data_IF_301764530643
#
_entry.id   IF_301764530643
#
_cell.length_a   1.000
_cell.length_b   1.000
_cell.length_c   1.000
_cell.angle_alpha   90.00
_cell.angle_beta   90.00
_cell.angle_gamma   90.00
#
_symmetry.space_group_name_H-M   'P 1'
#
loop_
_entity.id
_entity.type
_entity.pdbx_description
1 polymer ?
#
# COMPACT_ATOMS: atom_id res chain seq x y z
N UNK A 1 -15.76 -20.26 6.83
CA UNK A 1 -15.46 -20.41 8.52
C UNK A 1 -16.64 -19.67 8.66
N UNK A 2 -16.68 -18.34 8.47
CA UNK A 2 -18.51 -18.05 9.18
C UNK A 2 -19.55 -18.27 7.97
N UNK A 3 -20.48 -17.94 8.27
CA UNK A 3 -21.78 -18.15 7.72
C UNK A 3 -21.84 -17.29 6.54
N UNK A 4 -21.65 -15.43 6.63
CA UNK A 4 -21.74 -14.73 5.73
C UNK A 4 -20.69 -14.07 5.92
N UNK A 5 -20.21 -12.88 4.95
CA UNK A 5 -19.83 -11.79 5.13
C UNK A 5 -20.80 -10.50 4.42
N UNK A 6 -20.69 -9.26 5.54
CA UNK A 6 -21.31 -8.21 5.12
C UNK A 6 -20.98 -7.34 3.53
N UNK A 7 -19.65 -8.00 3.41
CA UNK A 7 -19.27 -7.72 2.12
C UNK A 7 -19.98 -8.06 1.11
N UNK A 8 -20.09 -9.42 0.68
CA UNK A 8 -20.79 -9.99 -0.14
C UNK A 8 -22.40 -10.93 0.26
N UNK A 9 -23.38 -9.75 1.13
CA UNK A 9 -24.68 -10.34 1.32
C UNK A 9 -25.45 -11.38 0.79
N UNK A 10 -25.42 -12.04 -0.75
CA UNK A 10 -26.13 -13.01 -0.63
C UNK A 10 -24.76 -14.88 -0.69
N UNK A 11 -23.54 -14.14 -0.37
CA UNK A 11 -22.93 -15.27 -0.59
C UNK A 11 -22.84 -15.94 0.76
N UNK A 12 -22.74 -17.59 0.65
CA UNK A 12 -22.72 -18.12 2.36
C UNK A 12 -21.46 -18.74 1.99
N UNK A 13 -20.84 -18.77 3.70
CA UNK A 13 -19.85 -19.50 3.84
C UNK A 13 -19.74 -20.96 4.39
N UNK A 14 -19.05 -21.61 4.85
CA UNK A 14 -19.12 -22.83 5.44
C UNK A 14 -19.67 -22.97 6.74
N UNK A 15 -20.11 -21.90 7.24
CA UNK A 15 -21.16 -22.16 8.72
C UNK A 15 -20.70 -22.52 9.87
N UNK A 16 -19.15 -22.72 9.74
CA UNK A 16 -18.69 -23.42 10.98
C UNK A 16 -19.29 -22.92 12.01
N UNK A 17 -18.43 -21.76 11.88
CA UNK A 17 -19.50 -20.43 13.01
C UNK A 17 -20.28 -19.87 12.49
N UNK A 18 -21.75 -20.18 13.55
CA UNK A 18 -22.97 -19.36 13.31
C UNK A 18 -22.61 -17.91 13.35
N UNK A 19 -21.86 -16.99 12.56
CA UNK A 19 -22.37 -15.19 13.03
C UNK A 19 -21.87 -15.17 11.27
N UNK A 20 -21.79 -13.75 11.26
CA UNK A 20 -20.99 -13.02 9.45
C UNK A 20 -20.37 -11.89 10.38
N UNK A 21 -19.26 -11.67 9.19
CA UNK A 21 -18.17 -11.46 9.65
C UNK A 21 -18.66 -9.76 8.94
N UNK A 22 -18.38 -8.43 9.43
CA UNK A 22 -18.72 -6.77 9.25
C UNK A 22 -17.67 -5.99 9.27
N UNK A 23 -17.63 -4.78 8.31
CA UNK A 23 -16.76 -3.61 8.44
C UNK A 23 -16.37 -3.40 9.03
N UNK A 24 -14.57 -2.67 9.54
CA UNK A 24 -14.68 -1.69 10.77
C UNK A 24 -15.62 -0.53 10.50
N UNK A 25 -15.51 0.28 11.31
CA UNK A 25 -15.74 1.69 11.72
C UNK A 25 -14.47 2.46 11.13
N UNK A 26 -15.09 3.47 10.22
CA UNK A 26 -14.23 4.13 9.79
C UNK A 26 -14.53 5.49 10.23
N UNK A 27 -14.86 6.04 11.43
CA UNK A 27 -15.17 7.35 11.81
C UNK A 27 -13.76 7.77 12.88
N UNK A 28 -13.00 6.58 13.15
CA UNK A 28 -11.66 6.83 14.00
C UNK A 28 -10.60 6.44 13.72
N UNK A 29 -10.75 5.71 12.49
CA UNK A 29 -9.18 4.78 11.52
C UNK A 29 -9.56 5.04 10.22
N UNK A 30 -8.54 4.60 9.43
CA UNK A 30 -8.69 4.72 8.23
C UNK A 30 -9.23 2.64 7.88
N UNK A 31 -9.58 2.88 6.69
CA UNK A 31 -10.09 1.35 6.74
C UNK A 31 -10.18 1.03 5.08
N UNK A 32 -9.51 0.28 4.72
CA UNK A 32 -8.48 -1.18 5.24
C UNK A 32 -8.32 -1.11 6.29
N UNK A 33 -7.93 -2.10 6.99
CA UNK A 33 -7.10 -2.51 8.04
C UNK A 33 -5.51 -2.84 7.15
N UNK A 34 -4.51 -1.93 7.01
CA UNK A 34 -3.29 -2.09 6.11
C UNK A 34 -2.30 -1.74 6.97
N UNK A 35 -1.62 -2.74 7.50
CA UNK A 35 -0.40 -2.72 7.84
C UNK A 35 0.05 -4.14 9.31
N UNK A 36 1.07 -3.72 10.13
CA UNK A 36 1.76 -4.69 10.52
C UNK A 36 1.41 -4.52 12.62
N UNK A 37 0.23 -5.08 12.87
CA UNK A 37 -0.49 -5.09 14.16
C UNK A 37 -0.06 -6.61 15.06
N UNK A 38 -0.14 -6.27 16.08
CA UNK A 38 0.44 -7.64 16.99
C UNK A 38 -1.36 -7.93 17.54
N UNK A 39 -0.96 -9.39 17.76
CA UNK A 39 -2.24 -10.34 18.56
C UNK A 39 -1.89 -10.74 19.96
N UNK A 40 -2.77 -10.89 20.51
CA UNK A 40 -2.84 -11.12 22.47
C UNK A 40 -3.92 -12.33 22.36
N UNK A 41 -3.56 -13.06 23.21
CA UNK A 41 -4.14 -14.61 23.56
C UNK A 41 -4.89 -14.65 24.62
N UNK A 42 -6.05 -13.80 24.65
CA UNK A 42 -7.03 -14.01 25.84
C UNK A 42 -7.27 -15.41 26.70
N UNK A 43 -7.69 -16.54 26.21
CA UNK A 43 -7.67 -17.24 26.57
C UNK A 43 -6.47 -18.65 27.02
N UNK A 44 -5.44 -17.92 26.29
CA UNK A 44 -4.12 -18.87 26.65
C UNK A 44 -3.05 -18.08 27.07
N UNK A 45 -1.88 -19.11 27.96
CA UNK A 45 -1.05 -19.08 28.74
C UNK A 45 0.52 -18.66 27.78
N UNK A 46 0.68 -19.04 26.45
CA UNK A 46 2.01 -18.28 25.47
C UNK A 46 1.49 -18.03 24.08
N UNK A 47 1.06 -19.32 23.38
CA UNK A 47 0.97 -19.17 21.76
C UNK A 47 -0.15 -19.92 21.30
N UNK A 48 -0.11 -19.65 20.46
CA UNK A 48 -1.48 -20.33 19.36
C UNK A 48 -0.48 -20.15 17.94
N UNK A 49 -0.01 -21.18 17.49
CA UNK A 49 1.11 -21.74 16.62
C UNK A 49 2.22 -20.60 16.40
N UNK A 50 2.79 -20.40 17.13
CA UNK A 50 4.02 -19.10 17.33
C UNK A 50 3.28 -18.11 16.89
N UNK A 51 2.20 -17.78 17.87
CA UNK A 51 1.32 -16.49 17.38
C UNK A 51 2.22 -15.77 18.71
N UNK A 52 2.79 -15.02 18.53
CA UNK A 52 3.33 -13.93 19.86
C UNK A 52 3.32 -12.85 20.26
N UNK A 53 2.75 -12.43 21.05
CA UNK A 53 2.06 -10.68 20.90
C UNK A 53 3.30 -9.48 21.31
N UNK A 54 4.51 -9.94 20.89
CA UNK A 54 5.46 -9.25 20.76
C UNK A 54 6.12 -8.98 19.25
N UNK A 55 5.32 -10.06 18.90
CA UNK A 55 5.91 -10.26 17.46
C UNK A 55 4.49 -9.47 16.69
N UNK A 56 4.71 -9.18 15.14
CA UNK A 56 3.73 -8.01 14.09
C UNK A 56 3.40 -8.77 12.97
N UNK A 57 2.14 -9.04 12.53
CA UNK A 57 1.56 -10.02 11.61
C UNK A 57 1.20 -8.73 10.84
N UNK A 58 1.31 -8.98 9.06
CA UNK A 58 0.73 -8.19 8.26
C UNK A 58 -0.37 -8.35 8.39
N UNK A 59 -1.54 -7.56 7.99
CA UNK A 59 -3.28 -7.58 7.82
C UNK A 59 -3.56 -6.68 7.04
N UNK A 60 -4.66 -7.00 5.85
CA UNK A 60 -4.65 -6.44 4.77
C UNK A 60 -6.16 -6.99 4.46
N UNK A 61 -7.05 -6.01 5.37
CA UNK A 61 -8.71 -6.33 5.04
C UNK A 61 -9.66 -5.07 5.40
N UNK A 62 -10.71 -5.26 4.59
CA UNK A 62 -11.67 -3.81 5.46
C UNK A 62 -12.87 -4.95 6.07
N UNK A 63 -12.94 -6.16 6.33
CA UNK A 63 -14.24 -7.03 7.07
C UNK A 63 -13.46 -7.76 8.21
N UNK A 64 -13.90 -8.34 9.24
CA UNK A 64 -13.62 -8.85 10.34
C UNK A 64 -14.80 -9.37 11.07
N UNK A 65 -14.10 -10.36 12.43
CA UNK A 65 -15.10 -10.89 13.17
C UNK A 65 -14.82 -9.71 14.17
N UNK A 66 -15.81 -9.16 14.26
CA UNK A 66 -15.38 -7.49 15.59
C UNK A 66 -15.89 -8.36 16.69
N UNK A 67 -15.38 -8.52 17.66
CA UNK A 67 -15.94 -8.93 18.79
C UNK A 67 -15.75 -10.80 19.04
N UNK A 68 -16.22 -11.61 20.26
CA UNK A 68 -16.55 -13.03 20.35
C UNK A 68 -17.21 -14.05 20.64
N UNK A 69 -18.41 -13.29 20.53
CA UNK A 69 -19.62 -13.62 20.49
C UNK A 69 -19.65 -15.26 19.72
N UNK A 70 -20.12 -16.18 20.16
CA UNK A 70 -20.29 -17.40 19.31
C UNK A 70 -19.31 -17.86 18.95
N UNK A 71 -18.11 -17.70 19.76
CA UNK A 71 -16.82 -18.70 19.59
C UNK A 71 -16.87 -19.54 20.94
N UNK A 72 -17.74 -19.78 21.58
CA UNK A 72 -17.07 -20.96 22.83
C UNK A 72 -17.02 -22.22 22.28
N UNK A 73 -15.89 -22.51 22.72
CA UNK A 73 -14.71 -23.34 22.54
C UNK A 73 -13.57 -23.67 21.07
N UNK A 74 -13.75 -22.29 20.72
CA UNK A 74 -12.60 -21.73 20.21
C UNK A 74 -11.22 -21.41 20.81
N UNK A 75 -9.97 -21.97 20.37
CA UNK A 75 -8.91 -21.34 20.91
C UNK A 75 -8.54 -19.55 19.70
N UNK A 76 -8.41 -18.64 20.85
CA UNK A 76 -8.52 -17.72 19.47
C UNK A 76 -7.11 -16.88 19.91
N UNK A 77 -6.44 -15.68 18.75
CA UNK A 77 -5.96 -14.73 18.83
C UNK A 77 -6.67 -14.32 18.58
N UNK A 78 -6.62 -12.40 19.69
CA UNK A 78 -7.43 -11.13 19.57
C UNK A 78 -6.49 -9.97 18.67
N UNK A 79 -6.71 -8.96 17.99
CA UNK A 79 -5.87 -8.42 17.38
C UNK A 79 -7.11 -6.73 17.71
N UNK A 80 -5.92 -5.70 18.74
CA UNK A 80 -6.95 -4.38 18.31
C UNK A 80 -6.83 -3.38 17.42
N UNK A 81 -7.76 -2.87 16.50
CA UNK A 81 -7.87 -1.89 15.72
C UNK A 81 -8.34 -0.49 15.66
N UNK A 82 -7.63 0.24 16.63
CA UNK A 82 -8.24 1.49 16.98
C UNK A 82 -9.38 0.89 18.23
N UNK A 83 -10.37 1.54 18.01
CA UNK A 83 -11.34 1.40 19.70
C UNK A 83 -11.73 -0.19 19.05
N UNK A 84 -11.72 -0.81 18.26
CA UNK A 84 -12.48 -2.38 17.93
C UNK A 84 -11.32 -3.18 18.46
N UNK A 85 -12.38 -4.45 18.48
CA UNK A 85 -11.12 -5.55 19.02
C UNK A 85 -12.19 -6.72 17.71
N UNK A 86 -10.83 -7.56 16.97
CA UNK A 86 -11.28 -8.54 16.42
C UNK A 86 -10.18 -9.64 16.45
N UNK A 87 -10.96 -10.69 15.72
CA UNK A 87 -10.22 -12.15 15.88
C UNK A 87 -9.02 -12.48 14.94
N UNK A 88 -7.67 -12.25 14.58
CA UNK A 88 -7.13 -12.22 14.38
C UNK A 88 -6.48 -13.96 14.07
N UNK A 89 -6.76 -14.93 14.92
CA UNK A 89 -6.66 -16.40 14.78
C UNK A 89 -7.60 -17.08 15.18
N UNK A 90 -7.93 -18.49 15.12
CA UNK A 90 -8.80 -19.34 15.29
C UNK A 90 -8.24 -20.69 15.43
N UNK A 91 -8.50 -21.28 16.50
CA UNK A 91 -8.08 -22.62 16.24
C UNK A 91 -9.00 -23.84 17.15
N UNK A 92 -9.10 -24.85 16.54
CA UNK A 92 -10.55 -25.92 17.38
C UNK A 92 -9.81 -27.53 16.53
N UNK A 93 -9.66 -28.50 17.49
CA UNK A 93 -9.84 -29.38 17.07
C UNK A 93 -7.83 -29.57 15.70
N UNK A 94 -8.32 -30.01 14.41
CA UNK A 94 -7.41 -29.30 13.62
C UNK A 94 -7.78 -28.35 12.41
N UNK A 95 -8.74 -27.44 13.16
CA UNK A 95 -8.74 -26.28 12.10
C UNK A 95 -7.66 -25.37 12.99
N UNK A 96 -6.95 -24.54 12.00
CA UNK A 96 -6.42 -23.54 12.34
C UNK A 96 -6.90 -22.26 11.09
N UNK A 97 -7.06 -20.80 11.72
CA UNK A 97 -6.98 -20.23 10.91
C UNK A 97 -6.54 -18.59 11.19
N UNK A 98 -6.20 -17.98 10.20
CA UNK A 98 -5.34 -16.44 10.25
C UNK A 98 -6.56 -15.54 9.43
N UNK A 99 -6.29 -14.34 10.14
CA UNK A 99 -7.34 -13.01 9.69
C UNK A 99 -5.50 -12.24 8.94
N UNK A 100 -4.58 -12.71 9.16
CA UNK A 100 -3.12 -11.81 8.90
C UNK A 100 -2.90 -12.85 8.01
N UNK A 101 -1.51 -12.48 7.33
CA UNK A 101 -1.20 -12.78 6.05
C UNK A 101 0.14 -13.89 6.82
N UNK A 102 0.30 -15.19 7.18
CA UNK A 102 1.59 -15.27 7.87
C UNK A 102 2.65 -15.34 6.79
N UNK A 103 2.53 -15.61 5.26
CA UNK A 103 3.55 -15.68 4.43
C UNK A 103 3.60 -14.25 3.59
N UNK A 104 3.51 -13.02 4.02
CA UNK A 104 3.59 -12.13 4.35
C UNK A 104 3.71 -11.30 6.08
N UNK A 105 4.04 -12.02 6.81
CA UNK A 105 4.70 -11.81 8.07
C UNK A 105 5.61 -11.85 7.90
N UNK A 106 6.57 -11.80 7.49
CA UNK A 106 8.32 -12.01 7.49
C UNK A 106 8.76 -13.08 8.13
N UNK A 107 9.14 -13.22 9.07
CA UNK A 107 9.80 -14.54 9.97
C UNK A 107 8.59 -14.92 10.72
N UNK A 108 8.40 -13.84 11.75
CA UNK A 108 6.85 -14.11 12.44
C UNK A 108 6.08 -14.95 11.88
N UNK A 109 5.62 -14.85 10.44
CA UNK A 109 5.14 -15.52 9.96
C UNK A 109 4.97 -17.10 9.18
N UNK A 110 6.54 -16.65 8.88
CA UNK A 110 7.21 -18.37 8.60
C UNK A 110 7.42 -19.16 9.56
N UNK A 111 7.19 -18.42 11.21
CA UNK A 111 7.42 -19.51 12.45
C UNK A 111 5.96 -20.04 12.75
N UNK A 112 4.96 -19.04 12.17
CA UNK A 112 3.67 -19.69 12.45
C UNK A 112 3.42 -20.93 11.68
N UNK A 113 3.45 -20.73 10.32
CA UNK A 113 3.76 -21.67 9.28
C UNK A 113 4.23 -23.64 9.53
N UNK A 114 5.43 -22.74 10.13
CA UNK A 114 6.49 -23.98 10.46
C UNK A 114 5.40 -24.43 11.58
N UNK A 115 5.60 -23.87 12.44
CA UNK A 115 4.66 -24.75 13.93
C UNK A 115 3.02 -25.35 13.30
N UNK A 116 2.14 -24.64 12.37
CA UNK A 116 1.15 -25.26 11.94
C UNK A 116 1.41 -26.97 10.91
N UNK A 117 2.64 -27.07 10.08
CA UNK A 117 2.89 -28.14 9.61
C UNK A 117 3.83 -29.29 10.52
N UNK A 118 4.21 -28.64 11.96
CA UNK A 118 4.57 -29.56 12.85
C UNK A 118 4.01 -30.10 13.47
N UNK A 119 2.80 -29.18 13.67
CA UNK A 119 1.49 -29.74 14.58
C UNK A 119 2.11 -29.18 15.93
N UNK A 120 2.89 -27.82 16.39
CA UNK A 120 3.54 -27.16 17.24
C UNK A 120 2.17 -26.51 18.20
N UNK A 121 1.28 -26.87 18.95
CA UNK A 121 0.84 -25.58 19.18
C UNK A 121 0.89 -24.99 20.06
N UNK A 122 1.76 -25.59 21.08
CA UNK A 122 2.36 -25.12 22.67
C UNK A 122 3.25 -23.89 22.49
N UNK A 123 3.72 -23.00 23.66
CA UNK A 123 4.25 -22.29 23.95
C UNK A 123 4.66 -22.09 25.44
N UNK A 124 5.76 -21.50 26.03
CA UNK A 124 6.28 -21.66 27.33
C UNK A 124 5.14 -21.18 28.37
N UNK A 125 5.47 -20.13 29.28
CA UNK A 125 4.46 -19.31 29.83
C UNK A 125 4.69 -17.58 29.72
N UNK A 126 3.83 -16.75 29.59
CA UNK A 126 3.91 -14.93 29.32
C UNK A 126 4.11 -14.64 30.25
N UNK A 127 5.30 -13.43 30.76
CA UNK A 127 4.81 -12.55 31.77
C UNK A 127 3.11 -11.80 31.48
N UNK A 128 3.19 -11.49 32.78
CA UNK A 128 1.64 -10.75 32.94
C UNK A 128 1.16 -9.13 32.27
N UNK A 129 2.44 -8.81 31.82
CA UNK A 129 1.73 -7.19 30.98
C UNK A 129 2.04 -7.82 29.69
N UNK A 130 1.64 -8.98 28.90
CA UNK A 130 1.82 -9.05 27.87
C UNK A 130 -0.03 -9.45 27.34
N UNK A 131 -0.66 -9.51 27.94
CA UNK A 131 -2.08 -9.94 28.17
C UNK A 131 -3.20 -8.70 28.02
N UNK A 132 -2.57 -7.66 27.94
CA UNK A 132 -3.07 -6.34 27.54
C UNK A 132 -2.91 -5.96 26.07
N UNK A 133 -3.84 -5.56 25.42
CA UNK A 133 -4.07 -5.55 23.97
C UNK A 133 -3.19 -4.20 23.80
N UNK A 134 -2.68 -3.83 22.97
CA UNK A 134 -1.97 -3.08 22.23
C UNK A 134 -2.69 -2.31 20.68
N UNK A 135 -3.09 -1.31 21.30
CA UNK A 135 -3.91 -1.10 20.10
C UNK A 135 -2.67 -0.40 19.05
N UNK A 136 -2.60 -0.27 17.55
CA UNK A 136 -2.32 0.26 16.74
C UNK A 136 -1.35 -0.53 16.03
N UNK A 137 -1.10 0.06 15.06
CA UNK A 137 -0.83 -0.24 13.77
C UNK A 137 0.71 0.29 13.69
N UNK A 138 2.27 -0.95 13.72
CA UNK A 138 3.21 -0.27 13.34
C UNK A 138 3.32 1.36 12.35
N UNK A 139 4.50 2.34 12.86
CA UNK A 139 4.74 2.67 11.75
C UNK A 139 5.43 2.58 10.54
N UNK A 140 4.29 1.69 9.73
CA UNK A 140 5.42 1.17 8.24
C UNK A 140 5.56 2.21 6.96
N UNK A 141 6.90 1.24 6.74
CA UNK A 141 8.31 1.95 6.10
C UNK A 141 8.15 0.82 4.70
N UNK A 142 8.10 1.71 3.59
CA UNK A 142 7.77 1.01 2.54
C UNK A 142 9.12 1.84 1.87
N UNK A 143 9.71 0.90 1.11
CA UNK A 143 11.03 0.53 0.12
C UNK A 143 10.18 0.62 -0.91
N UNK A 144 10.98 1.45 -1.89
CA UNK A 144 10.33 1.49 -3.29
C UNK A 144 11.85 1.22 -4.42
N UNK A 145 11.61 0.78 -5.13
CA UNK A 145 12.38 1.06 -6.68
C UNK A 145 11.72 1.21 -8.04
N UNK A 146 12.65 1.67 -8.60
CA UNK A 146 11.99 2.11 -10.25
C UNK A 146 12.53 0.93 -10.80
N UNK A 147 11.61 0.58 -11.69
CA UNK A 147 12.13 -0.15 -12.73
C UNK A 147 12.19 -0.16 -13.93
N UNK A 148 13.83 -0.03 -14.71
CA UNK A 148 13.76 0.21 -16.39
C UNK A 148 13.99 -0.24 -17.29
N UNK A 149 14.06 -0.64 -18.40
CA UNK A 149 14.71 -1.36 -19.10
C UNK A 149 16.30 -0.45 -19.70
N UNK A 150 17.13 -0.92 -19.20
CA UNK A 150 18.33 -0.25 -19.72
C UNK A 150 18.45 -0.48 -21.57
N UNK A 151 19.77 0.22 -22.16
CA UNK A 151 19.55 0.23 -23.67
C UNK A 151 19.98 -1.12 -24.26
N UNK A 152 20.22 -1.97 -23.60
CA UNK A 152 20.85 -3.57 -24.08
C UNK A 152 19.11 -3.98 -23.91
N UNK A 153 18.29 -3.72 -23.31
CA UNK A 153 17.09 -4.73 -23.19
C UNK A 153 17.05 -5.08 -21.48
N UNK A 154 18.11 -5.25 -20.86
CA UNK A 154 18.40 -5.99 -19.12
C UNK A 154 17.34 -4.37 -18.31
N UNK A 155 16.71 -5.56 -17.73
CA UNK A 155 15.63 -4.76 -16.58
C UNK A 155 16.68 -4.83 -15.31
N UNK A 156 16.93 -3.12 -15.18
CA UNK A 156 17.50 -2.61 -13.87
C UNK A 156 16.99 -1.43 -13.00
N UNK A 157 17.72 -1.20 -12.03
CA UNK A 157 16.85 -0.78 -10.88
C UNK A 157 17.82 0.80 -11.00
N UNK A 158 17.20 2.18 -11.62
CA UNK A 158 17.55 3.49 -11.62
C UNK A 158 17.09 4.79 -10.39
N UNK A 159 17.89 5.70 -10.29
CA UNK A 159 17.75 6.59 -9.47
C UNK A 159 16.30 7.41 -9.40
N UNK A 160 15.39 7.30 -8.39
CA UNK A 160 14.64 7.41 -8.34
C UNK A 160 14.74 9.38 -8.01
N UNK A 161 15.86 9.80 -8.76
CA UNK A 161 15.71 11.54 -8.17
C UNK A 161 15.85 11.80 -9.33
N UNK A 162 13.85 13.00 -9.65
CA UNK A 162 13.70 13.55 -10.66
C UNK A 162 13.61 13.00 -12.27
N UNK A 163 12.74 12.91 -12.99
CA UNK A 163 12.50 12.23 -14.21
C UNK A 163 13.77 11.64 -15.02
N UNK A 164 14.73 12.90 -15.12
CA UNK A 164 16.24 12.58 -15.30
C UNK A 164 17.26 11.42 -14.69
N UNK A 165 17.31 10.62 -15.82
CA UNK A 165 17.80 9.13 -15.12
C UNK A 165 19.10 8.66 -16.11
N UNK A 166 20.05 9.65 -16.42
CA UNK A 166 20.99 9.86 -17.38
C UNK A 166 22.32 10.33 -16.83
N UNK A 167 23.38 9.86 -16.97
CA UNK A 167 24.94 10.40 -16.66
C UNK A 167 25.31 11.81 -17.03
N UNK A 168 25.48 12.72 -16.11
CA UNK A 168 25.85 13.77 -16.56
C UNK A 168 27.50 14.19 -17.09
N UNK A 169 28.29 12.88 -16.49
CA UNK A 169 29.52 12.65 -17.09
C UNK A 169 29.52 11.64 -18.19
N UNK A 170 30.04 11.83 -19.62
CA UNK A 170 30.52 11.45 -20.46
C UNK A 170 29.97 9.91 -21.36
N UNK A 171 28.90 9.39 -20.91
CA UNK A 171 27.99 8.67 -21.98
C UNK A 171 26.52 8.08 -20.91
N UNK A 172 25.65 9.14 -22.46
CA UNK A 172 24.39 8.70 -22.20
C UNK A 172 23.18 7.54 -21.69
N UNK A 173 24.18 6.41 -20.95
CA UNK A 173 23.57 5.34 -20.84
C UNK A 173 22.80 5.53 -19.19
N UNK A 174 21.52 4.82 -19.19
CA UNK A 174 20.63 4.49 -17.98
C UNK A 174 21.88 3.90 -16.66
N UNK A 175 21.90 4.73 -15.72
CA UNK A 175 22.41 4.27 -14.66
C UNK A 175 22.00 3.01 -13.74
N UNK A 176 22.83 1.46 -13.89
CA UNK A 176 22.24 0.42 -13.32
C UNK A 176 22.59 0.35 -11.57
N UNK A 177 21.60 0.34 -11.08
CA UNK A 177 21.99 0.32 -9.33
C UNK A 177 21.65 -1.18 -8.95
N UNK A 178 21.61 -2.30 -9.82
CA UNK A 178 21.34 -3.57 -9.22
C UNK A 178 20.31 -4.62 -10.01
N UNK A 179 19.85 -5.57 -10.06
CA UNK A 179 18.58 -6.29 -11.09
C UNK A 179 17.51 -6.05 -9.66
N UNK A 180 16.21 -5.95 -9.55
CA UNK A 180 15.42 -5.42 -8.81
C UNK A 180 14.98 -6.46 -8.22
N UNK A 181 14.95 -7.97 -8.62
CA UNK A 181 15.35 -9.13 -7.63
C UNK A 181 15.85 -9.11 -6.28
N UNK A 182 17.31 -8.70 -6.69
CA UNK A 182 18.60 -8.58 -5.78
C UNK A 182 18.19 -7.49 -4.59
N UNK A 183 17.69 -6.33 -5.02
CA UNK A 183 17.70 -5.18 -4.62
C UNK A 183 16.38 -5.34 -3.87
N UNK A 184 14.85 -5.90 -3.77
CA UNK A 184 14.01 -6.21 -3.21
C UNK A 184 14.33 -6.96 -2.01
N UNK A 185 15.75 -8.08 -2.16
CA UNK A 185 15.61 -9.16 -1.02
C UNK A 185 16.67 -8.11 -0.30
N UNK A 186 17.63 -7.15 -0.69
CA UNK A 186 18.17 -6.40 0.46
C UNK A 186 17.06 -5.72 1.18
N UNK A 187 16.25 -4.81 0.61
CA UNK A 187 15.23 -4.12 1.05
C UNK A 187 14.81 -4.86 2.47
N UNK A 188 13.99 -6.32 1.80
CA UNK A 188 13.57 -7.04 2.77
C UNK A 188 14.13 -7.73 4.21
N UNK A 189 15.44 -7.61 4.07
CA UNK A 189 16.60 -8.12 4.70
C UNK A 189 16.90 -7.16 5.55
N UNK A 190 16.92 -5.88 4.83
CA UNK A 190 17.03 -4.61 5.73
C UNK A 190 16.23 -4.18 6.45
N UNK A 191 14.53 -5.17 6.77
CA UNK A 191 13.52 -4.70 7.73
C UNK A 191 12.69 -3.79 6.63
N UNK A 192 12.48 -3.60 5.26
CA UNK A 192 11.61 -2.99 5.03
C UNK A 192 9.97 -3.82 4.96
N UNK A 193 9.06 -2.83 5.49
CA UNK A 193 7.64 -3.36 5.64
C UNK A 193 6.77 -3.94 4.83
N UNK A 194 7.20 -3.34 3.62
CA UNK A 194 6.81 -3.56 1.99
C UNK A 194 7.87 -3.07 1.30
N UNK A 195 7.72 -3.53 0.00
CA UNK A 195 8.33 -3.46 -1.19
C UNK A 195 7.84 -2.68 -2.53
N UNK A 196 7.66 -1.84 -2.92
CA UNK A 196 7.22 -0.88 -4.18
C UNK A 196 7.99 -1.37 -5.62
N UNK A 197 7.64 -1.81 -6.45
CA UNK A 197 7.92 -2.01 -8.15
C UNK A 197 7.20 -0.75 -8.60
N UNK A 198 7.90 0.14 -9.41
CA UNK A 198 7.82 1.44 -10.06
C UNK A 198 7.85 0.33 -11.50
N UNK A 199 7.60 0.01 -12.24
CA UNK A 199 6.98 -0.11 -13.89
C UNK A 199 7.18 0.82 -14.64
N UNK A 200 8.48 1.21 -14.93
CA UNK A 200 8.86 2.79 -15.59
C UNK A 200 9.38 1.43 -16.93
N UNK A 201 9.12 0.10 -17.16
CA UNK A 201 9.54 0.03 -18.52
C UNK A 201 8.68 0.20 -19.76
N UNK A 202 9.71 0.57 -20.79
CA UNK A 202 8.87 0.92 -22.37
C UNK A 202 8.51 -0.10 -23.23
N UNK A 203 7.66 -1.86 -22.46
CA UNK A 203 7.53 -2.78 -23.34
C UNK A 203 6.33 -2.90 -24.11
N UNK A 204 6.21 -1.67 -24.79
CA UNK A 204 4.82 -1.49 -25.97
C UNK A 204 4.58 -2.43 -26.74
N UNK A 205 5.30 -2.96 -27.30
CA UNK A 205 5.53 -4.11 -28.33
C UNK A 205 5.82 -5.59 -27.63
N UNK A 206 5.38 -6.07 -26.20
CA UNK A 206 5.55 -7.61 -26.23
C UNK A 206 4.58 -7.93 -25.55
N UNK A 207 4.21 -8.89 -25.65
CA UNK A 207 3.05 -9.88 -25.19
C UNK A 207 2.95 -9.68 -23.69
N UNK A 208 2.03 -9.64 -23.08
CA UNK A 208 1.26 -9.21 -21.82
C UNK A 208 2.51 -10.44 -20.47
N UNK A 209 2.22 -11.30 -21.11
CA UNK A 209 2.47 -12.47 -20.32
C UNK A 209 3.84 -12.56 -20.59
N UNK A 210 4.91 -12.05 -20.95
CA UNK A 210 5.97 -12.32 -21.52
C UNK A 210 6.75 -10.78 -21.33
N UNK A 211 5.60 -10.12 -20.19
CA UNK A 211 5.97 -8.68 -20.05
C UNK A 211 7.80 -9.02 -18.73
N UNK A 212 8.99 -8.75 -18.91
CA UNK A 212 9.93 -8.81 -17.56
C UNK A 212 9.19 -8.71 -16.55
N UNK A 213 8.77 -7.47 -15.96
CA UNK A 213 7.90 -7.41 -14.38
C UNK A 213 7.37 -8.65 -14.04
N UNK A 214 6.78 -9.50 -14.84
CA UNK A 214 6.00 -10.88 -14.55
C UNK A 214 7.33 -11.54 -13.68
N UNK A 215 8.09 -11.76 -14.37
CA UNK A 215 9.28 -12.73 -13.97
C UNK A 215 10.21 -11.95 -12.62
N UNK A 216 10.13 -10.76 -12.48
CA UNK A 216 10.57 -10.35 -11.51
C UNK A 216 10.21 -10.44 -10.07
N UNK A 217 8.91 -10.05 -10.09
CA UNK A 217 7.86 -10.77 -9.13
C UNK A 217 7.61 -11.98 -8.82
N UNK A 218 7.67 -12.62 -9.59
CA UNK A 218 7.89 -14.86 -9.66
C UNK A 218 9.18 -14.05 -8.08
N UNK A 219 10.45 -13.77 -9.47
CA UNK A 219 11.69 -14.36 -8.58
C UNK A 219 12.11 -13.50 -7.01
N UNK A 220 11.02 -12.26 -6.80
CA UNK A 220 11.71 -11.81 -5.76
C UNK A 220 10.50 -12.24 -4.70
N UNK A 221 9.10 -12.62 -5.17
CA UNK A 221 8.76 -13.76 -4.36
C UNK A 221 8.65 -15.02 -3.59
N UNK A 222 9.88 -15.29 -4.34
CA UNK A 222 10.90 -16.52 -3.62
C UNK A 222 11.57 -16.15 -2.20
N UNK A 223 12.02 -15.12 -1.90
CA UNK A 223 12.41 -14.38 -0.84
C UNK A 223 12.06 -13.87 -0.18
N UNK A 224 11.20 -12.99 -1.06
CA UNK A 224 10.48 -11.44 -0.41
C UNK A 224 8.90 -11.90 0.47
N UNK A 225 9.26 -12.21 2.13
CA UNK A 225 7.89 -12.47 2.82
C UNK A 225 7.09 -11.17 3.37
N UNK A 226 7.30 -10.33 2.54
CA UNK A 226 6.24 -8.76 3.04
C UNK A 226 5.90 -8.51 2.12
N UNK A 227 5.12 -7.58 1.80
CA UNK A 227 3.65 -7.53 0.99
C UNK A 227 4.38 -6.64 -0.02
N UNK A 228 4.29 -7.12 -1.66
CA UNK A 228 4.76 -6.61 -2.79
C UNK A 228 3.38 -5.81 -3.53
N UNK A 229 3.96 -4.28 -3.91
CA UNK A 229 2.85 -3.73 -4.58
C UNK A 229 3.81 -3.22 -6.20
N UNK A 230 3.13 -2.82 -7.11
CA UNK A 230 3.48 -3.19 -8.67
C UNK A 230 3.04 -1.67 -8.91
N UNK A 231 3.43 -0.79 -9.31
CA UNK A 231 3.25 0.55 -10.23
C UNK A 231 3.48 0.23 -11.70
N UNK A 232 2.46 0.58 -12.45
CA UNK A 232 2.85 1.08 -13.89
C UNK A 232 2.60 0.12 -14.53
N UNK A 233 1.44 0.42 -15.99
CA UNK A 233 1.01 -0.32 -16.55
C UNK A 233 -0.53 -1.14 -15.92
N UNK A 234 -1.27 -0.76 -15.09
CA UNK A 234 -2.13 -1.67 -14.77
C UNK A 234 -3.65 -0.37 -15.58
N UNK A 235 -3.72 -1.00 -16.83
CA UNK A 235 -4.91 -0.52 -17.45
C UNK A 235 -5.32 -1.21 -18.46
N UNK A 236 -6.29 -0.89 -18.80
CA UNK A 236 -6.74 -1.65 -20.50
C UNK A 236 -5.82 -1.92 -20.91
N UNK A 237 -4.97 -2.92 -22.01
CA UNK A 237 -4.11 -3.00 -22.70
C UNK A 237 -4.30 -3.75 -24.10
N UNK A 238 -3.72 -3.36 -25.11
CA UNK A 238 -3.53 -4.37 -26.21
C UNK A 238 -2.64 -4.84 -26.59
N UNK A 239 -2.85 -6.22 -26.63
CA UNK A 239 -2.22 -7.40 -26.60
C UNK A 239 -1.34 -7.28 -27.69
N UNK A 240 -0.60 -7.51 -28.54
CA UNK A 240 0.28 -7.16 -29.71
C UNK A 240 0.13 -8.57 -30.41
N UNK A 241 0.48 -9.54 -29.78
CA UNK A 241 0.52 -10.81 -30.29
C UNK A 241 -1.24 -11.29 -30.69
N UNK A 242 -2.50 -11.21 -30.28
CA UNK A 242 -3.66 -10.85 -30.71
C UNK A 242 -4.82 -9.87 -31.48
N UNK A 243 -4.14 -8.82 -30.81
CA UNK A 243 -4.57 -7.82 -31.06
C UNK A 243 -5.75 -7.37 -30.48
N UNK A 244 -5.68 -8.41 -29.32
CA UNK A 244 -7.18 -8.43 -28.17
C UNK A 244 -7.23 -7.01 -27.49
N UNK A 245 -7.97 -6.42 -26.62
CA UNK A 245 -7.88 -5.82 -26.04
C UNK A 245 -8.20 -6.82 -24.23
N UNK A 246 -7.23 -6.15 -23.47
CA UNK A 246 -7.10 -7.06 -22.37
C UNK A 246 -7.33 -6.10 -21.03
N UNK A 247 -8.30 -6.50 -20.58
CA UNK A 247 -9.14 -5.27 -19.33
C UNK A 247 -7.96 -5.30 -18.46
N UNK A 248 -8.30 -4.17 -17.82
CA UNK A 248 -6.88 -3.76 -16.64
C UNK A 248 -6.88 -4.71 -15.32
N UNK A 249 -8.24 -5.36 -15.27
CA UNK A 249 -8.62 -6.29 -14.44
C UNK A 249 -7.99 -7.64 -14.69
N UNK A 250 -7.63 -8.45 -15.83
CA UNK A 250 -6.78 -9.27 -16.36
C UNK A 250 -5.48 -9.16 -16.22
N UNK A 251 -5.29 -7.76 -16.52
CA UNK A 251 -3.90 -6.96 -16.36
C UNK A 251 -3.56 -7.43 -15.04
N UNK A 252 -4.34 -6.98 -13.88
CA UNK A 252 -4.20 -6.66 -12.76
C UNK A 252 -4.27 -8.35 -12.12
N UNK A 253 -4.99 -9.19 -12.32
CA UNK A 253 -4.93 -10.42 -12.16
C UNK A 253 -3.77 -11.32 -12.71
N UNK A 254 -3.10 -11.16 -13.64
CA UNK A 254 -1.78 -11.85 -13.91
C UNK A 254 -0.49 -11.31 -12.76
N UNK A 255 -0.40 -10.21 -12.76
CA UNK A 255 0.36 -9.23 -11.76
C UNK A 255 0.68 -10.13 -10.34
N UNK A 256 -1.09 -10.00 -9.64
CA UNK A 256 -1.50 -10.88 -8.65
C UNK A 256 -1.16 -12.38 -8.43
N UNK A 257 -1.10 -13.06 -9.74
CA UNK A 257 -0.69 -14.71 -10.03
C UNK A 257 0.91 -14.61 -10.37
N UNK A 258 1.40 -13.94 -10.06
CA UNK A 258 3.03 -13.31 -10.22
C UNK A 258 3.68 -12.98 -9.36
N UNK A 259 2.77 -12.64 -8.01
CA UNK A 259 3.59 -12.79 -6.73
C UNK A 259 2.98 -11.14 -6.28
N UNK A 260 2.62 -9.58 -6.55
CA UNK A 260 2.46 -8.73 -6.01
C UNK A 260 1.06 -8.84 -4.96
N UNK A 261 1.06 -8.26 -4.37
CA UNK A 261 -0.10 -8.33 -3.33
C UNK A 261 -1.03 -7.01 -4.02
N UNK A 262 -0.83 -6.34 -4.38
CA UNK A 262 -1.47 -4.78 -4.42
C UNK A 262 -0.65 -3.87 -6.21
N UNK A 263 -1.83 -3.35 -7.01
CA UNK A 263 -1.52 -2.49 -7.66
C UNK A 263 -1.72 -1.37 -7.35
N UNK A 264 -0.44 -0.10 -8.40
CA UNK A 264 -0.89 1.00 -7.95
C UNK A 264 -1.21 1.53 -9.32
N UNK A 265 -2.57 2.32 -9.36
CA UNK A 265 -3.37 3.00 -10.53
C UNK A 265 -2.71 4.41 -10.81
N UNK A 266 -2.03 5.08 -11.32
CA UNK A 266 -1.96 6.83 -11.74
C UNK A 266 -2.34 6.93 -12.82
N UNK A 267 -2.33 7.66 -14.19
CA UNK A 267 -2.71 7.77 -14.83
C UNK A 267 -4.37 8.11 -15.09
N UNK A 268 -4.73 6.86 -15.26
CA UNK A 268 -6.09 6.27 -15.75
C UNK A 268 -7.03 6.73 -14.04
N UNK A 269 -6.36 6.58 -13.11
CA UNK A 269 -7.16 7.43 -12.41
C UNK A 269 -7.70 8.59 -11.67
N UNK A 270 -6.90 9.08 -12.83
CA UNK A 270 -7.33 11.37 -12.89
C UNK A 270 -8.48 10.87 -14.00
N UNK A 271 -8.39 10.03 -15.02
CA UNK A 271 -9.40 10.09 -16.52
C UNK A 271 -11.13 9.15 -15.11
N UNK A 272 -10.16 8.44 -14.48
CA UNK A 272 -11.61 7.58 -13.68
C UNK A 272 -12.62 8.88 -12.25
N UNK A 273 -11.46 10.06 -11.98
CA UNK A 273 -12.05 11.04 -11.33
C UNK A 273 -13.20 11.98 -12.48
N UNK A 274 -12.33 12.13 -12.81
CA UNK A 274 -13.11 13.28 -13.79
C UNK A 274 -14.08 12.72 -14.52
N UNK A 275 -14.52 11.05 -15.35
CA UNK A 275 -15.91 10.36 -15.43
C UNK A 275 -16.73 10.49 -14.47
N UNK A 276 -16.08 10.11 -13.13
CA UNK A 276 -17.19 9.76 -11.66
C UNK A 276 -17.61 11.05 -11.84
N UNK A 277 -16.78 12.78 -11.55
CA UNK A 277 -17.52 13.72 -11.71
C UNK A 277 -18.33 14.31 -12.22
N UNK A 278 -17.84 13.71 -13.71
CA UNK A 278 -18.67 14.72 -15.24
C UNK A 278 -20.20 13.18 -14.82
N UNK A 279 -20.61 12.41 -14.28
CA UNK A 279 -21.23 11.27 -14.42
C UNK A 279 -22.20 12.01 -12.69
N UNK A 280 -21.99 13.21 -12.39
CA UNK A 280 -22.61 12.99 -10.91
C UNK A 280 -22.57 12.28 -9.94
N UNK A 281 -21.29 12.18 -9.86
CA UNK A 281 -20.51 11.02 -8.85
C UNK A 281 -21.34 9.95 -8.70
N UNK A 282 -21.80 9.36 -10.04
CA UNK A 282 -22.28 7.80 -9.94
C UNK A 282 -20.68 7.09 -10.39
N UNK A 283 -20.71 6.16 -9.88
CA UNK A 283 -19.76 4.62 -10.67
C UNK A 283 -20.31 4.20 -11.50
N UNK A 284 -19.22 4.00 -12.89
CA UNK A 284 -19.59 3.63 -13.51
C UNK A 284 -19.67 2.02 -13.87
N UNK A 285 -18.82 1.45 -13.02
CA UNK A 285 -18.52 0.37 -12.79
C UNK A 285 -17.55 -0.20 -13.72
N UNK A 286 -16.89 0.18 -14.64
CA UNK A 286 -16.29 0.32 -15.66
C UNK A 286 -14.52 0.26 -15.40
N UNK A 287 -14.18 0.93 -14.83
CA UNK A 287 -13.17 1.57 -14.37
C UNK A 287 -12.57 0.70 -13.88
N UNK A 288 -10.79 0.92 -13.80
CA UNK A 288 -9.68 0.00 -13.49
C UNK A 288 -9.89 -0.07 -11.55
N UNK A 289 -10.29 0.69 -10.82
CA UNK A 289 -10.43 0.94 -9.78
C UNK A 289 -11.96 0.14 -9.24
N UNK A 290 -12.87 0.33 -9.99
CA UNK A 290 -14.22 -0.30 -9.58
C UNK A 290 -13.54 -1.38 -9.79
N UNK A 291 -12.89 -2.33 -11.06
CA UNK A 291 -13.56 -3.69 -11.50
C UNK A 291 -12.38 -4.46 -10.57
N UNK A 292 -11.42 -4.04 -10.32
CA UNK A 292 -9.70 -4.34 -9.62
C UNK A 292 -10.51 -4.77 -8.30
N UNK A 293 -11.05 -3.37 -7.70
CA UNK A 293 -11.57 -3.37 -5.94
C UNK A 293 -12.72 -4.69 -5.96
N UNK A 294 -13.16 -4.62 -6.63
CA UNK A 294 -14.65 -5.43 -7.04
C UNK A 294 -14.25 -6.83 -6.76
N UNK A 295 -13.33 -7.03 -7.21
CA UNK A 295 -13.02 -8.42 -7.46
C UNK A 295 -11.92 -9.07 -6.07
N UNK A 296 -11.08 -8.67 -5.84
CA UNK A 296 -9.86 -8.25 -5.00
C UNK A 296 -10.06 -7.65 -3.75
N UNK A 297 -11.28 -6.78 -3.59
CA UNK A 297 -11.54 -5.83 -2.37
C UNK A 297 -10.71 -4.48 -2.21
N UNK A 298 -11.13 -3.81 -1.98
CA UNK A 298 -10.14 -2.17 -1.66
C UNK A 298 -8.66 -2.47 -1.60
N UNK A 299 -8.22 -3.22 -0.54
CA UNK A 299 -7.13 -3.08 -0.10
C UNK A 299 -5.82 -3.61 -1.25
N UNK A 300 -6.30 -4.33 -2.47
CA UNK A 300 -5.56 -4.54 -3.49
C UNK A 300 -5.29 -3.45 -3.86
N UNK A 301 -5.73 -2.25 -4.38
CA UNK A 301 -5.92 -0.96 -4.92
C UNK A 301 -5.39 0.09 -4.21
N UNK A 302 -4.22 0.39 -4.90
CA UNK A 302 -3.38 1.54 -4.46
C UNK A 302 -3.35 3.08 -5.53
N UNK A 303 -3.62 4.13 -5.19
CA UNK A 303 -3.96 5.33 -6.47
C UNK A 303 -2.66 6.44 -6.28
N UNK A 304 -1.66 6.27 -6.64
CA UNK A 304 -0.67 7.12 -7.31
C UNK A 304 -0.92 8.41 -7.40
N UNK A 305 -0.92 9.28 -6.59
CA UNK A 305 -1.39 10.90 -7.02
C UNK A 305 -0.28 11.57 -6.84
N UNK A 306 0.40 12.79 -8.00
CA UNK A 306 0.91 13.54 -8.65
C UNK A 306 0.70 14.65 -8.03
N UNK A 307 0.39 15.50 -7.13
CA UNK A 307 0.38 16.70 -6.81
C UNK A 307 1.35 18.15 -7.27
N UNK A 308 1.04 18.92 -7.97
CA UNK A 308 2.01 19.79 -7.90
C UNK A 308 1.51 21.16 -7.46
N UNK A 309 2.04 21.96 -6.26
CA UNK A 309 1.48 23.01 -5.41
C UNK A 309 1.81 24.27 -6.54
N UNK A 310 0.09 24.69 -6.67
CA UNK A 310 0.08 26.05 -7.25
C UNK A 310 -0.35 27.05 -6.19
N UNK A 311 -0.17 28.12 -6.08
CA UNK A 311 -0.10 29.30 -5.04
C UNK A 311 -1.53 30.19 -5.65
N UNK A 312 -2.52 30.77 -4.58
CA UNK A 312 -3.45 31.77 -5.18
C UNK A 312 -3.73 32.40 -4.04
N UNK A 313 -4.01 34.13 -3.82
CA UNK A 313 -4.39 34.91 -3.20
C UNK A 313 -5.22 34.92 -2.02
N UNK A 314 -6.56 34.01 -2.78
CA UNK A 314 -7.98 33.98 -2.10
C UNK A 314 -8.39 32.43 -2.83
N UNK A 315 -8.93 31.64 -1.50
CA UNK A 315 -9.75 30.86 -1.72
C UNK A 315 -10.55 30.52 -2.91
N UNK A 316 -11.34 31.41 -3.36
CA UNK A 316 -11.87 31.85 -4.29
C UNK A 316 -11.16 32.13 -5.69
N UNK A 317 -10.28 31.94 -5.99
CA UNK A 317 -9.52 32.09 -7.23
C UNK A 317 -9.40 30.89 -7.95
N UNK A 318 -9.95 29.77 -7.17
CA UNK A 318 -9.97 28.22 -7.98
C UNK A 318 -11.42 28.26 -7.44
N UNK A 319 -11.90 26.68 -8.36
CA UNK A 319 -12.83 25.48 -8.02
C UNK A 319 -12.43 24.48 -7.12
N UNK A 320 -11.48 24.39 -6.99
CA UNK A 320 -10.89 23.41 -6.49
C UNK A 320 -10.75 23.63 -4.69
N UNK A 321 -10.08 22.75 -3.32
CA UNK A 321 -10.33 23.16 -2.35
C UNK A 321 -8.52 23.22 -2.42
N UNK A 322 -8.85 24.56 -1.61
CA UNK A 322 -7.60 25.28 -1.14
C UNK A 322 -7.23 25.58 0.46
N UNK A 323 -6.22 25.75 0.72
CA UNK A 323 -5.83 25.88 2.07
C UNK A 323 -4.63 26.90 2.47
N UNK A 324 -5.00 27.33 3.43
CA UNK A 324 -3.92 28.50 3.60
C UNK A 324 -2.74 27.88 3.86
N UNK A 325 -1.19 28.26 3.27
CA UNK A 325 -0.05 27.71 3.71
C UNK A 325 0.49 28.65 4.69
N UNK A 326 1.74 27.77 5.21
CA UNK A 326 3.13 28.08 5.79
C UNK A 326 3.39 29.11 5.22
N UNK A 327 4.18 28.67 4.55
CA UNK A 327 5.04 29.10 3.61
C UNK A 327 4.17 30.53 2.11
N UNK A 328 4.13 31.39 2.36
CA UNK A 328 3.93 32.31 1.00
C UNK A 328 4.33 32.09 0.32
N UNK A 329 3.77 32.39 -0.84
CA UNK A 329 4.27 32.28 -2.39
C UNK A 329 4.85 33.40 -2.74
N UNK A 330 5.73 33.15 -4.26
CA UNK A 330 6.60 34.23 -4.26
C UNK A 330 5.68 35.23 -4.70
N UNK A 331 4.65 36.03 -4.77
CA UNK A 331 4.17 37.37 -4.76
C UNK A 331 3.51 37.71 -3.71
N UNK A 332 3.43 36.79 -2.77
CA UNK A 332 2.81 37.23 -0.92
C UNK A 332 1.69 36.30 -1.43
N UNK A 333 1.38 35.37 -2.34
CA UNK A 333 0.16 34.16 -2.19
C UNK A 333 0.07 33.74 -1.06
N UNK A 334 -1.24 33.43 -0.05
CA UNK A 334 -0.77 32.93 1.24
C UNK A 334 -2.10 31.71 0.90
N UNK A 335 -2.65 31.32 -0.03
CA UNK A 335 -3.02 30.25 0.02
C UNK A 335 -2.68 29.11 -1.62
N UNK A 336 -3.16 27.75 -0.98
CA UNK A 336 -2.38 26.92 -2.04
C UNK A 336 -3.51 26.11 -2.71
N UNK A 337 -3.92 25.40 -3.51
CA UNK A 337 -4.17 24.18 -3.76
C UNK A 337 -3.09 22.92 -4.70
N UNK A 338 -3.69 21.93 -4.65
CA UNK A 338 -2.14 20.77 -5.30
C UNK A 338 -3.22 20.50 -6.34
N UNK A 339 -2.57 21.04 -8.05
CA UNK A 339 -2.89 20.52 -9.16
C UNK A 339 -2.54 19.01 -9.30
N UNK A 340 -3.50 18.15 -9.79
CA UNK A 340 -3.20 16.95 -10.25
C UNK A 340 -2.00 16.82 -11.78
N UNK A 341 -1.30 15.84 -11.99
CA UNK A 341 -0.81 15.69 -13.15
C UNK A 341 -1.56 13.92 -13.47
N UNK A 342 -0.92 14.30 -14.44
CA UNK A 342 -1.26 12.61 -15.44
C UNK A 342 -0.39 12.55 -16.36
N UNK A 343 0.25 11.05 -16.90
CA UNK A 343 1.23 10.70 -17.74
C UNK A 343 2.10 10.91 -17.39
N UNK A 344 2.96 10.65 -15.75
CA UNK A 344 3.91 10.78 -15.11
C UNK A 344 4.50 12.37 -15.07
N UNK A 345 3.40 12.89 -14.66
CA UNK A 345 3.85 14.26 -14.44
C UNK A 345 3.48 15.40 -15.13
N UNK A 346 4.01 15.08 -16.68
CA UNK A 346 4.25 15.40 -17.68
C UNK A 346 2.53 16.68 -18.69
N UNK A 347 1.47 16.05 -17.63
CA UNK A 347 0.53 16.99 -18.23
C UNK A 347 -0.47 17.19 -17.09
N UNK A 348 -0.50 18.67 -17.01
CA UNK A 348 -1.25 19.28 -15.80
C UNK A 348 -3.19 19.00 -16.02
N UNK A 349 -3.64 18.62 -14.81
CA UNK A 349 -4.91 18.28 -14.94
C UNK A 349 -5.73 19.38 -14.64
N UNK A 350 -6.84 19.71 -15.01
CA UNK A 350 -7.98 20.77 -14.09
C UNK A 350 -8.50 19.89 -12.93
N UNK A 351 -7.84 19.26 -11.76
CA UNK A 351 -8.71 18.84 -11.19
C UNK A 351 -7.75 18.76 -9.79
N UNK A 352 -7.90 18.84 -8.57
CA UNK A 352 -7.49 18.87 -7.29
C UNK A 352 -6.91 17.80 -6.81
N UNK A 353 -6.03 17.66 -5.60
CA UNK A 353 -5.36 16.41 -4.84
C UNK A 353 -6.38 16.62 -3.99
N UNK A 354 -7.12 17.16 -3.49
CA UNK A 354 -8.12 16.74 -2.92
C UNK A 354 -9.49 16.13 -3.68
N UNK A 355 -10.15 16.60 -4.84
CA UNK A 355 -11.39 15.99 -5.20
C UNK A 355 -10.89 14.73 -6.24
N UNK A 356 -9.56 14.35 -6.12
CA UNK A 356 -8.90 12.80 -6.69
C UNK A 356 -8.92 11.96 -6.01
N UNK A 357 -8.59 12.40 -5.07
CA UNK A 357 -8.50 11.41 -3.51
C UNK A 357 -10.31 10.99 -2.76
N UNK A 358 -10.64 12.17 -3.12
CA UNK A 358 -11.95 11.77 -2.85
C UNK A 358 -12.70 10.75 -3.57
N UNK A 359 -12.65 11.25 -4.87
CA UNK A 359 -13.40 10.06 -6.11
C UNK A 359 -12.67 8.62 -6.20
N UNK A 360 -11.74 8.94 -6.04
CA UNK A 360 -10.82 7.45 -5.81
C UNK A 360 -11.10 6.40 -4.92
N UNK A 361 -11.66 6.94 -3.82
CA UNK A 361 -11.96 6.50 -2.39
C UNK A 361 -13.44 5.95 -2.59
N UNK A 362 -14.27 6.70 -3.27
CA UNK A 362 -15.75 6.52 -3.65
C UNK A 362 -15.38 4.72 -4.11
N UNK A 363 -14.52 5.84 -5.72
CA UNK A 363 -14.61 4.02 -6.74
C UNK A 363 -14.13 3.50 -6.09
N UNK A 364 -13.62 2.68 -5.35
CA UNK A 364 -12.87 1.90 -4.08
C UNK A 364 -11.36 1.54 -3.97
N UNK A 365 -10.64 2.46 -4.49
CA UNK A 365 -9.14 2.68 -3.97
C UNK A 365 -9.37 2.22 -2.53
N UNK A 366 -8.66 1.31 -1.87
CA UNK A 366 -8.07 1.00 -0.77
C UNK A 366 -7.03 1.60 -0.05
N UNK A 367 -5.91 2.40 -0.51
CA UNK A 367 -4.56 3.23 -0.30
C UNK A 367 -4.44 4.43 -1.07
N UNK A 368 -3.83 5.22 -0.86
CA UNK A 368 -2.91 6.71 -1.25
C UNK A 368 -2.10 6.31 -1.64
N UNK A 369 -1.06 6.86 -2.83
CA UNK A 369 0.05 6.56 -2.66
C UNK A 369 0.54 8.17 -2.87
N UNK A 370 1.12 9.14 -2.17
CA UNK A 370 0.64 11.02 -1.89
C UNK A 370 2.47 10.91 -2.22
N UNK A 371 2.59 11.07 -3.72
CA UNK A 371 4.01 11.84 -4.09
C UNK A 371 3.70 13.65 -3.76
N UNK A 372 4.79 13.92 -4.14
CA UNK A 372 4.80 15.44 -3.92
C UNK A 372 5.82 15.98 -5.15
N UNK A 373 5.68 16.39 -6.50
CA UNK A 373 5.95 17.02 -7.70
C UNK A 373 7.56 17.82 -6.80
N UNK A 374 6.46 18.76 -6.09
CA UNK A 374 7.76 19.79 -5.21
C UNK A 374 9.08 19.40 -4.71
N UNK A 375 8.91 18.09 -3.85
CA UNK A 375 9.77 17.47 -3.25
C UNK A 375 10.39 16.19 -3.41
N UNK A 376 10.03 15.91 -5.06
CA UNK A 376 10.68 14.75 -5.21
C UNK A 376 12.12 15.22 -5.48
N UNK A 377 12.90 14.00 -5.33
CA UNK A 377 14.60 14.14 -5.44
C UNK A 377 15.19 15.23 -4.29
N UNK A 378 14.41 16.16 -3.60
CA UNK A 378 14.98 17.03 -3.27
C UNK A 378 15.73 16.67 -1.68
N UNK A 379 15.34 15.68 -1.04
CA UNK A 379 15.82 15.06 0.53
C UNK A 379 15.71 16.07 1.43
N UNK A 380 15.02 16.92 1.35
CA UNK A 380 14.19 17.59 2.36
C UNK A 380 12.92 17.68 3.16
N UNK A 381 12.62 16.65 3.36
CA UNK A 381 11.15 16.39 3.80
C UNK A 381 9.57 15.94 3.27
N UNK A 382 8.84 15.73 3.28
CA UNK A 382 8.00 15.34 3.19
C UNK A 382 6.96 16.54 3.13
N UNK A 383 5.51 16.45 1.94
CA UNK A 383 4.91 17.90 1.93
C UNK A 383 3.60 17.68 3.81
N UNK A 384 4.09 18.07 4.75
CA UNK A 384 2.75 17.63 5.53
C UNK A 384 1.67 18.47 5.62
N UNK A 385 1.46 19.56 4.67
CA UNK A 385 0.24 20.46 4.17
C UNK A 385 -0.51 19.59 3.15
N UNK A 386 0.10 19.11 2.24
CA UNK A 386 -0.35 18.39 1.34
C UNK A 386 -1.00 16.96 2.19
N UNK A 387 -0.02 16.25 3.23
CA UNK A 387 -0.87 14.89 3.49
C UNK A 387 -2.20 15.50 4.58
N UNK A 388 -2.04 16.53 5.51
CA UNK A 388 -2.84 16.98 6.07
C UNK A 388 -4.03 17.14 5.63
N UNK A 389 -3.96 17.75 4.02
CA UNK A 389 -4.88 17.96 3.02
C UNK A 389 -6.06 16.71 2.61
N UNK A 390 -4.90 15.84 2.27
CA UNK A 390 -5.12 14.83 2.02
C UNK A 390 -5.96 13.58 2.81
N UNK A 391 -5.33 13.58 4.01
CA UNK A 391 -6.07 13.05 5.69
C UNK A 391 -7.40 13.27 5.71
N UNK A 392 -7.76 14.92 5.53
CA UNK A 392 -9.06 15.64 5.79
C UNK A 392 -9.91 14.86 4.62
N UNK A 393 -9.34 15.02 3.07
CA UNK A 393 -10.34 14.54 2.28
C UNK A 393 -11.42 12.84 2.44
N UNK A 394 -10.16 11.90 2.88
CA UNK A 394 -10.60 10.55 2.84
C UNK A 394 -10.38 9.77 3.98
N UNK A 395 -11.18 8.28 4.01
CA UNK A 395 -11.00 7.45 5.29
C UNK A 395 -10.10 6.50 4.73
N UNK A 396 -9.42 6.00 3.86
CA UNK A 396 -8.42 5.29 3.60
C UNK A 396 -6.86 5.65 3.78
N UNK A 397 -6.39 4.34 4.06
CA UNK A 397 -4.86 4.73 4.56
C UNK A 397 -4.32 5.42 3.42
N UNK A 398 -3.22 6.57 3.77
CA UNK A 398 -2.33 7.54 2.88
C UNK A 398 -0.67 7.21 3.40
N UNK A 399 -0.21 7.28 2.22
CA UNK A 399 1.38 6.87 2.31
C UNK A 399 1.98 8.14 1.62
N UNK A 400 2.61 8.77 2.23
CA UNK A 400 3.77 9.70 2.18
C UNK A 400 4.74 8.82 1.46
N UNK A 401 4.79 9.88 0.33
CA UNK A 401 5.89 9.96 -0.56
C UNK A 401 6.54 11.23 -1.15
N UNK A 402 8.07 11.22 -1.63
CA UNK A 402 8.76 12.02 -2.19
C UNK A 402 9.13 12.83 -1.37
N UNK A 403 10.27 13.35 -1.01
CA UNK A 403 11.18 14.08 -0.14
C UNK A 403 12.02 13.74 0.65
N UNK A 404 11.59 12.50 1.38
CA UNK A 404 12.41 11.34 2.32
C UNK A 404 14.18 11.72 2.24
N UNK A 405 14.98 11.68 3.08
CA UNK A 405 16.19 11.91 2.67
C UNK A 405 17.01 11.93 3.87
N UNK A 406 16.70 11.60 4.81
CA UNK A 406 17.15 11.62 6.47
C UNK A 406 15.99 10.40 6.97
N UNK A 407 16.47 10.00 8.56
CA UNK A 407 15.67 8.88 9.30
C UNK A 407 14.55 9.93 10.09
N UNK A 408 15.24 10.96 9.99
CA UNK A 408 14.51 12.42 10.90
C UNK A 408 13.32 12.87 10.22
N UNK A 409 13.67 12.51 8.62
CA UNK A 409 12.20 13.38 7.71
C UNK A 409 11.01 12.36 8.11
N UNK A 410 11.35 10.72 8.44
CA UNK A 410 10.73 9.48 8.82
C UNK A 410 9.95 9.99 10.27
N UNK A 411 10.77 10.38 11.38
CA UNK A 411 10.03 10.68 12.48
C UNK A 411 9.19 11.85 12.19
N UNK A 412 9.67 13.21 11.84
CA UNK A 412 9.03 14.47 11.67
C UNK A 412 7.51 13.93 10.50
N UNK A 413 7.56 13.25 9.83
CA UNK A 413 5.86 12.97 9.04
C UNK A 413 5.10 12.15 9.80
N UNK A 414 5.50 11.18 10.99
CA UNK A 414 4.67 10.50 11.85
C UNK A 414 4.25 11.28 12.83
N UNK A 415 5.08 12.24 13.58
CA UNK A 415 4.72 12.60 14.40
C UNK A 415 3.67 14.20 14.13
N UNK A 416 4.21 14.79 13.09
CA UNK A 416 3.36 15.88 12.58
C UNK A 416 2.31 16.07 12.03
N UNK A 417 2.27 14.39 11.09
CA UNK A 417 0.37 13.85 10.48
C UNK A 417 0.25 13.00 11.13
N UNK A 418 -0.97 12.42 10.76
CA UNK A 418 -1.54 11.32 10.64
C UNK A 418 -1.66 10.38 9.50
N UNK A 419 -0.54 10.71 8.83
CA UNK A 419 -0.29 9.72 7.83
C UNK A 419 -0.35 8.17 8.43
N UNK A 420 -0.24 7.41 7.60
CA UNK A 420 -0.45 5.82 7.67
C UNK A 420 0.56 4.94 7.59
N UNK A 421 1.22 5.55 6.28
CA UNK A 421 2.99 5.15 5.96
C UNK A 421 3.56 5.80 5.49
N UNK A 422 5.36 5.77 5.35
CA UNK A 422 5.92 6.59 4.68
C UNK A 422 6.96 5.67 3.58
N UNK A 423 6.96 6.10 2.92
CA UNK A 423 7.76 5.58 1.16
C UNK A 423 9.31 6.24 1.37
N UNK A 424 10.19 5.35 1.11
CA UNK A 424 11.67 5.81 0.87
C UNK A 424 11.80 5.04 -0.18
N UNK A 425 12.90 6.43 -1.07
CA UNK A 425 13.21 5.01 -2.60
C UNK A 425 15.06 5.82 -3.02
N UNK A 426 15.38 6.81 -3.04
CA UNK A 426 16.30 7.27 -3.39
C UNK A 426 17.63 7.06 -2.22
N UNK A 427 17.50 7.40 -0.72
CA UNK A 427 17.97 7.24 0.13
C UNK A 427 18.26 5.89 0.56
N UNK A 428 17.25 4.80 0.42
CA UNK A 428 17.77 3.35 0.61
C UNK A 428 18.41 3.52 -0.88
N UNK A 429 18.55 3.10 -2.09
CA UNK A 429 18.73 2.75 -3.37
C UNK A 429 20.53 3.38 -3.43
N UNK A 430 20.65 4.45 -2.89
CA UNK A 430 22.18 5.21 -2.40
C UNK A 430 22.63 4.48 -1.77
N UNK A 431 21.95 3.66 -0.47
CA UNK A 431 22.84 3.36 0.14
C UNK A 431 23.06 4.08 1.73
N UNK A 432 22.51 5.01 1.66
CA UNK A 432 22.90 6.47 2.57
C UNK A 432 22.13 5.81 3.67
N UNK A 433 21.09 5.34 3.76
CA UNK A 433 20.67 5.14 5.15
C UNK A 433 19.75 3.30 4.56
N UNK A 434 19.82 2.42 5.78
CA UNK A 434 19.05 1.56 5.74
C UNK A 434 17.43 1.38 6.39
N UNK A 435 16.83 0.70 6.06
CA UNK A 435 15.08 0.69 6.55
C UNK A 435 15.40 0.79 8.08
N UNK A 436 16.12 -0.21 8.10
CA UNK A 436 16.53 -0.66 9.58
C UNK A 436 17.32 0.95 10.89
N UNK A 437 17.87 1.46 10.27
CA UNK A 437 18.32 2.61 10.45
C UNK A 437 17.26 3.73 10.66
N UNK A 438 16.55 3.48 9.84
CA UNK A 438 15.38 4.81 9.85
C UNK A 438 13.99 4.07 10.61
N UNK A 439 14.00 2.62 11.30
CA UNK A 439 13.29 2.21 12.49
C UNK A 439 13.71 1.86 13.42
N UNK A 440 15.30 2.73 13.53
CA UNK A 440 15.90 2.67 14.88
C UNK A 440 15.72 4.09 15.60
N UNK A 441 15.43 4.91 14.22
CA UNK A 441 15.72 6.68 15.10
C UNK A 441 13.96 6.79 15.80
#
# INVERSE_FOLDING_TARGET
LFSGSVESPTSKGMDIIHCEVSKFNDETKSVPHIGWNSCYLPNRSNELFSINPQKKYYFVHSYAKIDTTGLEGWEMALCKYGDQEFVAALARDNLFFTQFHPEKSGKAGLDVLDAFLKGNKNGNSIPEDLKTPKSGLTKRLIACLDVRSNDKGDIVVTKGDQYDVREKESNKDVRNLGKPVEVSEKYYLQGADEVTFLNITSFRDSPLIDQPMVQVLRLASESVFVPVTIGGGIKDTKDPSTGRIVPALEVAHLYFRSGADKVSIGSDAVDSALQFYANNQQKSGQTPIETISKAYGAQAVIVSIDPKKQYINSPSDTKHKAIKTKVPGPNGESYVWYQCTAKGGREMCDLGAFELAQAVEKLGAGEILLNSIDKDGSNSGFDDELISLIKSAVKIPVIASSGAGCPQHFVDVFENTTVDAALGAGMFHRGEYTVGQVKDA
#
